data_IF_305683271747
#
_entry.id   IF_305683271747
#
_cell.length_a   1.000
_cell.length_b   1.000
_cell.length_c   1.000
_cell.angle_alpha   90.00
_cell.angle_beta   90.00
_cell.angle_gamma   90.00
#
_symmetry.space_group_name_H-M   'P 1'
#
loop_
_entity.id
_entity.type
_entity.pdbx_description
1 polymer ?
#
# COMPACT_ATOMS: atom_id res chain seq x y z
N UNK A 1 -79.89 -38.21 -38.27
CA UNK A 1 -79.05 -39.17 -37.40
C UNK A 1 -77.76 -39.07 -38.50
N UNK A 2 -76.62 -38.26 -38.24
CA UNK A 2 -75.80 -37.62 -37.35
C UNK A 2 -75.26 -36.95 -37.58
N UNK A 3 -74.58 -36.02 -36.64
CA UNK A 3 -74.17 -34.70 -36.72
C UNK A 3 -72.40 -35.23 -36.89
N UNK A 4 -71.79 -34.05 -37.21
CA UNK A 4 -70.12 -34.15 -36.94
C UNK A 4 -69.76 -34.33 -37.70
N UNK A 5 -68.84 -33.00 -38.26
CA UNK A 5 -67.54 -33.17 -38.71
C UNK A 5 -67.20 -32.11 -39.66
N UNK A 6 -66.99 -30.93 -38.76
CA UNK A 6 -66.36 -29.42 -39.20
C UNK A 6 -65.86 -28.44 -38.14
N UNK A 7 -64.92 -29.26 -37.75
CA UNK A 7 -63.82 -28.58 -36.48
C UNK A 7 -62.82 -28.52 -36.24
N UNK A 8 -62.06 -28.98 -37.22
CA UNK A 8 -60.33 -29.59 -36.95
C UNK A 8 -59.53 -28.82 -38.43
N UNK A 9 -59.91 -27.74 -38.94
CA UNK A 9 -58.90 -27.56 -39.86
C UNK A 9 -58.88 -26.18 -39.59
N UNK A 10 -58.70 -25.52 -39.02
CA UNK A 10 -58.51 -23.74 -38.85
C UNK A 10 -57.58 -23.38 -37.57
N UNK A 11 -57.47 -24.62 -36.86
CA UNK A 11 -55.96 -24.29 -35.41
C UNK A 11 -54.20 -24.76 -36.02
N UNK A 12 -53.86 -24.50 -37.41
CA UNK A 12 -52.76 -24.69 -37.74
C UNK A 12 -51.56 -24.07 -38.00
N UNK A 13 -52.68 -22.72 -38.79
CA UNK A 13 -52.08 -21.85 -39.47
C UNK A 13 -51.65 -20.37 -38.77
N UNK A 14 -51.57 -20.00 -37.26
CA UNK A 14 -51.64 -19.18 -36.61
C UNK A 14 -50.44 -19.28 -35.79
N UNK A 15 -49.67 -20.41 -35.41
CA UNK A 15 -48.70 -20.03 -34.96
C UNK A 15 -47.33 -20.46 -34.94
N UNK A 16 -46.86 -20.56 -36.65
CA UNK A 16 -45.59 -21.06 -36.92
C UNK A 16 -44.68 -19.30 -37.04
N UNK A 17 -45.40 -18.23 -37.53
CA UNK A 17 -44.92 -17.03 -37.33
C UNK A 17 -44.84 -16.59 -36.47
N UNK A 18 -45.80 -16.76 -35.25
CA UNK A 18 -45.71 -15.92 -33.67
C UNK A 18 -44.07 -16.81 -33.17
N UNK A 19 -44.16 -18.19 -33.44
CA UNK A 19 -43.28 -19.45 -33.18
C UNK A 19 -41.66 -18.91 -33.54
N UNK A 20 -41.63 -18.33 -34.40
CA UNK A 20 -40.22 -18.19 -35.67
C UNK A 20 -39.79 -16.69 -34.79
N UNK A 21 -41.16 -16.02 -34.92
CA UNK A 21 -40.55 -14.15 -34.01
C UNK A 21 -39.89 -14.26 -33.07
N UNK A 22 -40.51 -15.51 -31.86
CA UNK A 22 -40.20 -15.83 -30.71
C UNK A 22 -38.74 -16.31 -30.27
N UNK A 23 -38.31 -17.44 -31.79
CA UNK A 23 -37.25 -17.70 -31.67
C UNK A 23 -36.09 -16.82 -32.13
N UNK A 24 -36.33 -15.66 -33.34
CA UNK A 24 -35.44 -14.73 -33.51
C UNK A 24 -35.07 -13.67 -32.16
N UNK A 25 -36.50 -13.71 -31.36
CA UNK A 25 -36.13 -12.70 -30.42
C UNK A 25 -34.95 -13.33 -29.35
N UNK A 26 -35.33 -14.77 -29.12
CA UNK A 26 -34.42 -15.14 -28.15
C UNK A 26 -33.05 -14.82 -28.92
N UNK A 27 -32.54 -15.14 -29.54
CA UNK A 27 -31.56 -15.40 -30.70
C UNK A 27 -30.85 -13.61 -30.39
N UNK A 28 -31.78 -12.87 -30.60
CA UNK A 28 -31.34 -11.76 -30.65
C UNK A 28 -30.89 -11.53 -29.05
N UNK A 29 -31.88 -11.48 -27.83
CA UNK A 29 -31.47 -11.16 -26.88
C UNK A 29 -30.39 -11.83 -26.23
N UNK A 30 -30.20 -13.53 -26.57
CA UNK A 30 -28.84 -13.89 -26.32
C UNK A 30 -27.49 -13.45 -27.23
N UNK A 31 -27.92 -12.88 -28.45
CA UNK A 31 -26.33 -12.51 -28.88
C UNK A 31 -26.04 -10.94 -28.11
N UNK A 32 -27.00 -10.62 -27.49
CA UNK A 32 -26.76 -9.02 -26.68
C UNK A 32 -26.27 -9.25 -25.33
N UNK A 33 -26.48 -10.38 -25.16
CA UNK A 33 -25.90 -10.91 -23.68
C UNK A 33 -24.21 -10.96 -24.40
N UNK A 34 -24.14 -12.03 -25.00
CA UNK A 34 -23.01 -12.66 -25.28
C UNK A 34 -21.86 -11.51 -25.92
N UNK A 35 -22.35 -10.20 -26.33
CA UNK A 35 -21.44 -8.98 -26.30
C UNK A 35 -21.10 -8.32 -25.43
N UNK A 36 -21.68 -8.50 -24.13
CA UNK A 36 -21.65 -7.59 -23.04
C UNK A 36 -19.99 -7.40 -22.22
N UNK A 37 -19.37 -9.11 -22.26
CA UNK A 37 -18.14 -8.94 -21.31
C UNK A 37 -16.39 -9.21 -22.38
N UNK A 38 -16.57 -7.99 -23.55
CA UNK A 38 -15.11 -7.86 -23.39
C UNK A 38 -14.72 -6.26 -22.78
N UNK A 39 -14.16 -6.51 -21.43
CA UNK A 39 -13.62 -5.51 -20.67
C UNK A 39 -12.02 -6.22 -21.55
N UNK A 40 -11.61 -5.47 -22.59
CA UNK A 40 -10.55 -5.44 -22.99
C UNK A 40 -9.71 -5.36 -21.66
N UNK A 41 -8.88 -6.16 -21.07
CA UNK A 41 -8.54 -5.55 -19.57
C UNK A 41 -7.02 -5.55 -20.48
N UNK A 42 -6.59 -3.51 -20.18
CA UNK A 42 -5.27 -3.55 -20.47
C UNK A 42 -3.80 -4.54 -20.04
N UNK A 43 -3.44 -5.01 -20.65
CA UNK A 43 -1.79 -4.92 -19.83
C UNK A 43 -1.58 -4.62 -18.85
N UNK A 44 -1.21 -5.26 -18.06
CA UNK A 44 -0.38 -4.27 -16.76
C UNK A 44 0.78 -3.69 -17.11
N UNK A 45 0.74 -2.10 -16.81
CA UNK A 45 2.22 -1.64 -16.93
C UNK A 45 2.48 -1.51 -15.14
N UNK A 46 4.19 -1.83 -15.42
CA UNK A 46 4.59 -1.56 -13.92
C UNK A 46 6.30 -0.62 -14.09
N UNK A 47 6.23 0.06 -13.15
CA UNK A 47 7.60 0.64 -12.81
C UNK A 47 8.44 0.14 -11.84
N UNK A 48 9.88 -0.22 -11.57
CA UNK A 48 10.31 -0.18 -10.60
C UNK A 48 11.34 0.71 -10.25
N UNK A 49 11.99 0.89 -9.41
CA UNK A 49 13.02 1.76 -8.65
C UNK A 49 13.90 1.21 -7.28
N UNK A 50 15.05 1.48 -7.22
CA UNK A 50 15.06 1.13 -5.73
C UNK A 50 15.87 2.65 -5.23
N UNK A 51 14.39 2.65 -4.32
CA UNK A 51 14.22 3.81 -3.28
C UNK A 51 13.33 3.26 -1.79
N UNK A 52 13.79 4.18 -0.59
CA UNK A 52 13.65 3.65 0.46
C UNK A 52 14.46 2.34 1.16
N UNK A 53 15.83 2.61 0.44
CA UNK A 53 16.64 1.25 0.81
C UNK A 53 15.99 -0.17 0.43
N UNK A 54 15.26 -0.40 -0.65
CA UNK A 54 14.73 -1.25 -1.20
C UNK A 54 14.04 -1.27 -2.61
N UNK A 55 14.16 -2.02 -3.22
CA UNK A 55 12.91 -2.01 -4.46
C UNK A 55 11.50 -2.41 -4.63
N UNK A 56 10.95 -1.10 -4.85
CA UNK A 56 10.01 -0.67 -5.23
C UNK A 56 9.48 -1.33 -6.45
N UNK A 57 7.95 -1.93 -6.78
CA UNK A 57 7.65 -1.92 -7.79
C UNK A 57 6.15 -1.61 -8.00
N UNK A 58 5.56 -0.90 -8.81
CA UNK A 58 4.46 -0.15 -8.47
C UNK A 58 3.52 -0.82 -9.96
N UNK A 59 2.15 -1.53 -9.84
CA UNK A 59 1.86 -1.95 -11.02
C UNK A 59 0.38 -1.38 -11.18
N UNK A 60 -0.01 -0.82 -12.13
CA UNK A 60 -1.22 -0.40 -12.66
C UNK A 60 -1.73 -1.38 -13.59
N UNK A 61 -3.03 -1.98 -13.23
CA UNK A 61 -4.28 -3.29 -13.63
C UNK A 61 -5.25 -2.47 -14.36
N UNK A 62 -5.36 -1.73 -13.97
CA UNK A 62 -6.78 -1.02 -14.68
C UNK A 62 -6.58 0.59 -15.72
N UNK A 63 -5.07 0.71 -16.02
CA UNK A 63 -4.64 1.94 -16.52
C UNK A 63 -3.70 1.82 -17.96
N UNK A 64 -3.13 2.55 -18.59
CA UNK A 64 -1.99 2.65 -19.41
C UNK A 64 -1.39 4.06 -18.70
N UNK A 65 -2.08 5.38 -18.13
CA UNK A 65 -1.40 6.45 -17.86
C UNK A 65 -0.08 6.03 -17.00
N UNK A 66 1.26 6.27 -17.70
CA UNK A 66 2.32 5.87 -16.79
C UNK A 66 2.61 7.56 -15.98
N UNK A 67 2.29 8.64 -16.44
CA UNK A 67 2.03 9.43 -15.06
C UNK A 67 1.48 9.10 -14.01
N UNK A 68 1.01 8.09 -13.90
CA UNK A 68 0.66 7.75 -12.44
C UNK A 68 2.18 6.60 -11.96
N UNK A 69 2.26 6.15 -12.81
CA UNK A 69 3.70 5.24 -12.35
C UNK A 69 4.50 6.75 -12.03
N UNK A 70 4.75 7.16 -12.46
CA UNK A 70 5.81 8.60 -12.22
C UNK A 70 5.73 9.36 -10.92
N UNK A 71 4.19 9.74 -10.95
CA UNK A 71 3.86 10.22 -9.69
C UNK A 71 3.88 9.10 -8.47
N UNK A 72 4.01 8.18 -8.33
CA UNK A 72 4.00 7.13 -7.37
C UNK A 72 5.60 6.81 -7.03
N UNK A 73 6.46 7.11 -8.39
CA UNK A 73 7.66 6.98 -7.68
C UNK A 73 8.55 8.25 -7.46
N UNK A 74 7.87 9.39 -7.65
CA UNK A 74 8.24 10.40 -7.27
C UNK A 74 8.02 10.88 -5.32
N UNK A 75 6.92 10.39 -5.40
CA UNK A 75 6.03 10.37 -3.73
C UNK A 75 7.09 9.57 -2.91
N UNK A 76 7.51 8.27 -3.43
CA UNK A 76 8.35 7.61 -2.99
C UNK A 76 9.78 8.17 -2.77
N UNK A 77 10.22 8.99 -3.74
CA UNK A 77 11.79 9.55 -3.51
C UNK A 77 11.39 11.17 -2.66
N UNK A 78 10.14 11.32 -2.06
CA UNK A 78 10.23 12.67 -1.61
C UNK A 78 9.61 12.03 0.16
N UNK A 79 9.53 10.58 0.21
CA UNK A 79 9.35 10.56 1.30
C UNK A 79 10.78 9.97 1.69
N UNK A 80 11.52 9.30 0.70
CA UNK A 80 12.79 8.62 1.25
C UNK A 80 14.06 10.23 1.40
N UNK A 81 13.62 11.62 1.13
CA UNK A 81 14.45 12.64 1.69
C UNK A 81 14.03 13.25 3.29
N UNK A 82 12.46 12.82 3.47
CA UNK A 82 11.92 12.84 5.14
C UNK A 82 12.59 11.88 5.81
N UNK A 83 12.22 10.90 5.19
CA UNK A 83 12.37 9.70 6.21
C UNK A 83 13.60 8.86 6.48
N UNK A 84 14.46 8.78 5.39
CA UNK A 84 15.90 7.90 5.49
C UNK A 84 16.89 8.90 6.62
N UNK A 85 17.40 7.66 7.18
CA UNK A 85 18.05 7.20 8.04
C UNK A 85 19.66 7.95 7.92
N UNK A 86 19.81 7.64 6.45
CA UNK A 86 21.31 7.72 6.37
C UNK A 86 21.58 8.99 5.38
N UNK A 87 20.48 9.49 4.78
CA UNK A 87 20.57 10.40 3.75
C UNK A 87 20.37 12.22 4.45
N UNK A 88 21.46 12.53 4.59
CA UNK A 88 22.37 13.48 5.05
C UNK A 88 20.84 15.10 4.93
N UNK A 89 20.67 15.96 5.62
CA UNK A 89 19.42 16.85 5.70
C UNK A 89 18.11 16.06 5.10
N UNK A 90 18.09 14.37 5.81
CA UNK A 90 16.72 13.91 5.93
C UNK A 90 15.80 14.80 7.85
N UNK A 91 15.09 14.60 7.70
CA UNK A 91 14.28 14.76 9.27
C UNK A 91 14.54 13.77 9.96
N UNK A 92 14.61 12.35 9.56
CA UNK A 92 14.63 11.64 10.47
C UNK A 92 16.55 11.51 10.93
N UNK A 93 17.41 12.07 9.57
CA UNK A 93 18.71 11.64 9.86
C UNK A 93 19.04 12.85 10.62
N UNK A 94 18.18 14.21 11.07
CA UNK A 94 18.27 15.39 11.81
C UNK A 94 18.44 14.97 13.43
N UNK A 95 17.45 14.16 13.45
CA UNK A 95 16.94 13.81 14.80
C UNK A 95 17.92 13.06 15.28
N UNK A 96 18.33 11.74 14.53
CA UNK A 96 18.99 10.90 14.86
C UNK A 96 20.68 11.56 15.33
N UNK A 97 20.81 12.29 14.46
CA UNK A 97 22.80 13.05 14.84
C UNK A 97 22.00 14.37 15.66
N UNK A 98 21.34 14.76 16.57
CA UNK A 98 21.13 15.66 17.13
C UNK A 98 22.15 15.73 18.21
N UNK A 99 21.89 17.11 19.09
CA UNK A 99 23.27 17.50 19.64
C UNK A 99 22.50 17.25 21.43
N UNK A 100 23.49 16.77 22.08
CA UNK A 100 23.02 16.61 23.66
C UNK A 100 22.68 17.60 23.90
N UNK A 101 21.18 17.07 24.60
CA UNK A 101 20.10 17.86 24.77
C UNK A 101 19.66 18.65 24.15
N UNK A 102 19.19 18.86 23.00
CA UNK A 102 18.44 19.03 21.66
C UNK A 102 16.96 17.84 21.38
N UNK A 103 15.97 18.00 21.68
CA UNK A 103 15.23 17.06 22.28
C UNK A 103 13.89 17.27 21.57
N UNK A 104 13.51 18.55 20.84
CA UNK A 104 12.53 18.80 20.27
C UNK A 104 12.52 19.47 18.98
N UNK A 105 12.11 18.81 18.00
CA UNK A 105 12.22 18.74 16.53
C UNK A 105 10.63 19.26 15.89
N UNK A 106 10.34 20.33 14.79
CA UNK A 106 9.25 20.11 14.15
C UNK A 106 9.71 19.83 12.90
N UNK A 107 8.86 18.93 12.46
CA UNK A 107 8.39 17.90 11.73
C UNK A 107 7.40 18.13 10.26
N UNK A 108 7.66 18.01 8.87
CA UNK A 108 6.52 17.85 8.08
C UNK A 108 5.66 16.98 8.46
N UNK A 109 4.44 17.83 7.55
CA UNK A 109 3.50 16.77 7.45
C UNK A 109 3.24 14.73 7.49
N UNK A 110 4.49 15.10 6.62
CA UNK A 110 4.39 13.80 5.92
C UNK A 110 5.13 12.97 6.80
N UNK A 111 6.30 13.19 7.90
CA UNK A 111 7.06 12.68 8.86
C UNK A 111 6.01 12.52 9.72
N UNK A 112 5.65 13.87 10.50
CA UNK A 112 4.75 13.71 11.25
C UNK A 112 3.52 12.00 11.64
N UNK A 113 2.66 12.10 9.82
CA UNK A 113 2.17 11.10 9.88
C UNK A 113 2.44 9.90 10.01
N UNK A 114 3.65 9.32 9.40
CA UNK A 114 4.30 8.60 8.94
C UNK A 114 4.86 8.00 11.00
N UNK A 115 5.55 8.99 11.91
CA UNK A 115 5.74 8.86 13.13
C UNK A 115 4.07 8.57 14.06
N UNK A 116 3.16 8.99 13.82
CA UNK A 116 1.67 8.81 14.39
C UNK A 116 1.60 7.50 13.93
N UNK A 117 1.58 6.77 12.88
CA UNK A 117 1.03 5.37 12.75
C UNK A 117 2.21 4.46 13.09
N UNK A 118 3.25 5.00 13.05
CA UNK A 118 4.77 4.16 13.80
C UNK A 118 4.39 3.67 15.59
N UNK A 119 4.19 5.01 16.10
CA UNK A 119 3.82 4.99 18.08
C UNK A 119 2.72 4.46 17.95
N UNK A 120 1.88 4.60 17.34
CA UNK A 120 0.34 3.69 17.09
C UNK A 120 0.50 1.93 17.03
N UNK A 121 1.53 1.95 15.89
CA UNK A 121 1.81 0.82 16.32
C UNK A 121 2.64 -0.05 17.01
N UNK A 122 3.56 0.63 17.46
CA UNK A 122 4.23 0.98 18.79
C UNK A 122 3.71 0.14 19.93
N UNK A 123 2.56 1.00 20.31
CA UNK A 123 1.52 0.78 21.30
C UNK A 123 0.20 -0.37 20.92
N UNK A 124 -0.46 -0.89 20.21
CA UNK A 124 -0.93 -1.98 19.62
C UNK A 124 -0.25 -3.00 19.87
N UNK A 125 1.05 -3.50 19.72
CA UNK A 125 1.82 -4.32 19.52
C UNK A 125 2.59 -4.60 20.81
N UNK A 126 2.41 -3.63 21.65
CA UNK A 126 2.75 -3.51 23.25
C UNK A 126 4.58 -3.51 23.41
N UNK A 127 5.34 -3.03 22.08
CA UNK A 127 6.31 -2.46 21.84
C UNK A 127 7.23 -4.12 21.20
N UNK A 128 6.58 -4.89 20.65
CA UNK A 128 7.12 -5.74 19.65
C UNK A 128 6.96 -5.24 18.51
N UNK A 129 6.84 -3.94 18.04
CA UNK A 129 7.37 -3.32 16.98
C UNK A 129 7.33 -2.04 17.68
N UNK A 130 8.73 -1.27 17.86
CA UNK A 130 8.98 -0.34 18.29
C UNK A 130 9.97 0.86 16.81
N UNK A 131 9.36 2.11 17.03
CA UNK A 131 10.14 2.92 16.19
C UNK A 131 11.51 3.11 16.43
N UNK A 132 11.89 3.59 17.62
CA UNK A 132 13.43 3.39 18.47
C UNK A 132 14.01 2.58 18.41
N UNK A 133 13.99 1.58 17.35
CA UNK A 133 14.77 0.62 17.43
C UNK A 133 16.15 0.57 16.82
N UNK A 134 16.29 1.71 16.13
CA UNK A 134 17.44 2.10 15.65
C UNK A 134 18.54 1.77 16.10
N UNK A 135 19.00 2.39 17.36
CA UNK A 135 20.15 1.79 18.27
C UNK A 135 20.66 0.51 18.18
N UNK A 136 19.71 -0.31 18.13
CA UNK A 136 19.63 -2.02 18.12
C UNK A 136 20.24 -2.28 16.46
N UNK A 137 19.07 -2.00 15.62
CA UNK A 137 19.42 -2.04 14.30
C UNK A 137 20.81 -1.94 13.52
N UNK A 138 21.40 -0.70 13.75
CA UNK A 138 22.79 -0.34 13.76
C UNK A 138 23.99 -1.16 14.50
N UNK A 139 23.78 -1.46 15.79
CA UNK A 139 24.63 -2.96 15.73
C UNK A 139 24.88 -3.92 15.06
N UNK A 140 23.87 -4.30 14.35
CA UNK A 140 23.70 -5.53 13.42
C UNK A 140 24.32 -5.29 12.54
N UNK A 141 24.23 -3.72 12.01
CA UNK A 141 24.99 -3.12 10.40
C UNK A 141 24.73 -4.43 9.68
N UNK A 142 23.23 -5.09 9.74
CA UNK A 142 22.46 -5.70 8.09
C UNK A 142 22.88 -5.08 6.84
N UNK A 143 23.21 -4.16 6.64
CA UNK A 143 23.82 -3.59 4.97
C UNK A 143 24.72 -3.05 5.16
N UNK A 144 25.86 -2.91 6.31
CA UNK A 144 27.04 -2.97 6.58
C UNK A 144 28.04 -4.08 5.15
N UNK A 145 29.17 -3.76 4.99
CA UNK A 145 30.31 -4.52 4.39
C UNK A 145 30.38 -5.85 5.32
N UNK A 146 30.52 -6.05 6.88
CA UNK A 146 30.54 -6.96 7.49
C UNK A 146 30.09 -6.83 8.57
N UNK A 147 28.85 -7.13 8.68
CA UNK A 147 27.69 -7.31 9.62
C UNK A 147 28.20 -8.31 10.65
N UNK A 148 28.21 -8.22 11.79
CA UNK A 148 28.78 -8.61 12.73
C UNK A 148 27.60 -9.14 13.98
N UNK A 149 27.93 -10.39 14.41
CA UNK A 149 27.02 -10.20 15.74
C UNK A 149 27.28 -9.68 16.92
N UNK A 150 26.60 -8.60 17.44
CA UNK A 150 26.83 -7.94 18.95
C UNK A 150 27.49 -8.63 19.77
N UNK A 151 27.61 -8.55 20.85
CA UNK A 151 28.07 -8.63 22.11
C UNK A 151 26.97 -8.57 22.85
N UNK A 152 26.57 -9.37 23.83
CA UNK A 152 25.70 -9.33 24.89
C UNK A 152 25.67 -7.94 25.72
N UNK A 153 26.50 -7.58 25.96
CA UNK A 153 26.51 -6.66 27.09
C UNK A 153 26.77 -5.26 25.72
N UNK A 154 26.85 -5.14 24.83
CA UNK A 154 26.58 -4.24 23.74
C UNK A 154 25.18 -4.22 23.59
N UNK A 155 24.36 -5.15 23.49
CA UNK A 155 22.46 -5.43 22.95
C UNK A 155 22.33 -4.74 24.41
N UNK A 156 22.90 -5.06 25.90
CA UNK A 156 21.88 -4.71 27.03
C UNK A 156 21.87 -3.52 26.98
N UNK A 157 23.01 -2.75 26.39
CA UNK A 157 23.63 -0.98 26.76
C UNK A 157 22.97 -0.64 25.89
N UNK A 158 22.24 -1.03 24.43
CA UNK A 158 21.59 -0.32 23.51
C UNK A 158 20.01 -0.41 23.76
N UNK A 159 19.90 -1.28 23.80
CA UNK A 159 18.64 -2.14 24.84
C UNK A 159 17.55 -0.72 26.00
N UNK A 160 18.57 0.34 26.16
CA UNK A 160 17.99 0.82 27.50
C UNK A 160 17.60 1.55 26.98
N UNK A 161 18.25 2.25 25.68
CA UNK A 161 17.67 3.39 24.79
C UNK A 161 16.28 3.15 23.72
N UNK A 162 15.92 1.76 23.76
CA UNK A 162 14.85 1.72 22.85
C UNK A 162 13.78 1.63 24.13
N UNK A 163 12.42 1.96 23.04
CA UNK A 163 11.14 2.42 23.95
C UNK A 163 10.37 3.55 23.38
N UNK A 164 9.07 3.12 22.66
CA UNK A 164 8.68 4.37 22.28
C UNK A 164 7.79 4.81 23.36
N UNK A 165 8.03 4.85 23.96
CA UNK A 165 7.73 6.05 25.58
C UNK A 165 8.32 7.06 25.36
N UNK A 166 10.04 6.63 24.72
CA UNK A 166 10.40 7.62 25.34
C UNK A 166 10.31 9.04 23.91
N UNK A 167 9.23 8.75 22.77
CA UNK A 167 9.25 9.75 22.17
C UNK A 167 7.56 10.44 22.30
N UNK A 168 7.31 11.80 22.39
CA UNK A 168 6.20 12.07 22.14
C UNK A 168 5.89 13.00 20.92
N UNK A 169 4.71 12.52 19.99
CA UNK A 169 4.27 13.52 19.41
C UNK A 169 3.27 14.48 19.36
N UNK A 170 3.81 15.55 19.16
CA UNK A 170 2.05 16.71 19.42
C UNK A 170 2.00 17.40 18.31
N UNK A 171 0.80 17.04 17.59
CA UNK A 171 1.26 17.50 16.03
C UNK A 171 2.35 17.29 15.07
N UNK A 172 2.72 18.20 14.69
CA UNK A 172 4.12 18.33 14.17
C UNK A 172 5.44 18.63 14.95
N UNK A 173 4.88 18.67 15.77
CA UNK A 173 6.06 18.25 16.96
C UNK A 173 6.51 17.15 17.42
N UNK A 174 7.88 16.65 17.37
CA UNK A 174 8.56 15.71 18.00
C UNK A 174 9.22 16.01 19.21
N UNK A 175 9.16 15.32 20.23
CA UNK A 175 10.41 15.19 21.45
C UNK A 175 10.81 13.70 21.46
N UNK A 176 11.83 13.90 22.13
CA UNK A 176 12.70 12.53 22.86
C UNK A 176 12.78 12.78 24.39
N UNK A 177 12.40 12.09 25.02
CA UNK A 177 12.51 12.08 26.60
C UNK A 177 14.20 12.19 26.61
N UNK A 178 14.75 11.35 26.30
CA UNK A 178 16.05 10.83 26.70
C UNK A 178 17.19 11.17 25.57
N UNK A 179 18.70 11.24 25.14
CA UNK A 179 19.38 12.09 24.31
C UNK A 179 19.95 10.61 23.54
N UNK A 180 19.56 9.53 24.21
CA UNK A 180 20.17 8.08 23.34
C UNK A 180 18.58 7.54 22.41
N UNK A 181 18.11 7.63 22.37
CA UNK A 181 16.59 7.62 22.19
C UNK A 181 17.00 7.62 20.20
N UNK A 182 16.58 6.89 19.26
CA UNK A 182 16.84 7.38 18.08
C UNK A 182 15.47 6.49 17.13
N UNK A 183 15.37 7.01 16.01
CA UNK A 183 14.18 6.34 15.20
C UNK A 183 14.68 6.02 13.65
#
# INVERSE_FOLDING_TARGET
MTFTRCSDRMKGMKNTGVRILFIISIIVIGTAWLAGCSRKNADPVSRSSFLLNTFITVTLYDSQDETILDGCMELCSDYEKLLSKTLEGSEVYRMNHRKPGERTFTVSDGTARVLQKGLEYSRISEGAFDITIEPLSTLWDFTGKDPQVPQPDEIQKDLKKVGYENVILNGNQMTFLNDGTTI
#
